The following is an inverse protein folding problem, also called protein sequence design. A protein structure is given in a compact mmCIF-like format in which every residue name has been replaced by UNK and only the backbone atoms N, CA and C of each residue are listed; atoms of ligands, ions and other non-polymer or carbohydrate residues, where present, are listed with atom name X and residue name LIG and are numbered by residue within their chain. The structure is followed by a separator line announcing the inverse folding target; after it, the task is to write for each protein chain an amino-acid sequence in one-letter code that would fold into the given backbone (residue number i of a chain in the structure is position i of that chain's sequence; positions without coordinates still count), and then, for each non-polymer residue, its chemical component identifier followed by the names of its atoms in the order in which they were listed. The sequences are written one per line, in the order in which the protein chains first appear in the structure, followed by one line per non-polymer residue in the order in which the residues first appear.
data_IF_831592048790
#
_entry.id   IF_831592048790
#
_cell.length_a   1.000
_cell.length_b   1.000
_cell.length_c   1.000
_cell.angle_alpha   90.00
_cell.angle_beta   90.00
_cell.angle_gamma   90.00
#
_symmetry.space_group_name_H-M   'P 1'
#
loop_
_entity.id
_entity.type
_entity.pdbx_description
1 polymer ?
#
# COMPACT_ATOMS: atom_id res chain seq x y z
N UNK A 1 4.36 23.41 5.36
CA UNK A 1 4.60 22.83 7.20
C UNK A 1 5.89 22.68 7.07
N UNK A 2 6.93 23.19 7.59
CA UNK A 2 8.15 22.62 7.64
C UNK A 2 8.41 21.49 8.15
N UNK A 3 8.17 20.24 7.66
CA UNK A 3 8.47 18.83 8.78
C UNK A 3 10.24 19.13 8.81
N UNK A 4 10.31 19.15 10.29
CA UNK A 4 11.60 19.43 10.56
C UNK A 4 12.68 18.39 9.96
N UNK A 5 13.57 18.69 9.03
CA UNK A 5 14.66 17.73 8.02
C UNK A 5 15.21 17.17 9.05
N UNK A 6 15.77 17.55 10.62
CA UNK A 6 16.32 16.55 11.38
C UNK A 6 15.66 15.43 11.45
N UNK A 7 14.40 15.23 11.40
CA UNK A 7 13.58 14.00 11.80
C UNK A 7 14.09 12.80 10.54
N UNK A 8 14.45 13.29 8.97
CA UNK A 8 14.85 12.51 8.00
C UNK A 8 16.12 12.03 7.77
N UNK A 9 16.00 10.67 7.92
CA UNK A 9 17.36 9.44 7.48
C UNK A 9 17.45 9.92 5.97
N UNK A 10 18.64 10.51 5.81
CA UNK A 10 18.98 10.56 3.95
C UNK A 10 19.59 8.90 3.68
N UNK A 11 20.20 8.16 4.39
CA UNK A 11 20.70 6.93 3.82
C UNK A 11 20.40 5.89 4.64
N UNK A 12 19.36 4.77 3.95
CA UNK A 12 19.33 3.41 3.80
C UNK A 12 20.15 2.72 4.85
N UNK A 13 19.24 1.73 5.39
CA UNK A 13 20.61 0.85 6.00
C UNK A 13 20.85 -0.56 5.10
N UNK A 14 22.26 -0.45 4.50
CA UNK A 14 22.99 -1.49 3.61
C UNK A 14 22.51 -3.05 4.13
N UNK A 15 21.96 -3.27 5.49
CA UNK A 15 21.61 -4.59 5.95
C UNK A 15 20.47 -5.19 5.92
N UNK A 16 19.68 -4.06 5.71
CA UNK A 16 17.77 -4.21 5.31
C UNK A 16 17.68 -3.30 3.91
N UNK A 17 18.64 -3.79 3.34
CA UNK A 17 18.44 -2.94 1.65
C UNK A 17 18.68 -4.44 0.97
N UNK A 18 17.66 -4.35 -0.33
CA UNK A 18 17.97 -5.48 -1.31
C UNK A 18 18.21 -4.98 -2.93
N UNK A 19 18.91 -5.31 -3.88
CA UNK A 19 19.10 -5.08 -5.11
C UNK A 19 17.66 -5.24 -6.05
N UNK A 20 16.86 -4.23 -6.28
CA UNK A 20 15.48 -4.31 -6.77
C UNK A 20 15.42 -4.52 -8.41
N UNK A 21 15.68 -5.29 -9.21
CA UNK A 21 16.04 -5.44 -10.65
C UNK A 21 14.34 -5.24 -11.14
N UNK A 22 13.71 -4.24 -12.15
CA UNK A 22 12.58 -4.28 -12.50
C UNK A 22 12.82 -4.99 -13.79
N UNK A 23 11.36 -5.79 -13.86
CA UNK A 23 11.19 -6.51 -15.05
C UNK A 23 10.37 -5.90 -16.18
N UNK A 24 10.43 -4.70 -15.94
CA UNK A 24 10.13 -3.47 -17.41
C UNK A 24 8.82 -3.99 -17.67
N UNK A 25 7.91 -4.74 -17.18
CA UNK A 25 6.60 -4.89 -17.20
C UNK A 25 6.10 -6.19 -18.56
N UNK A 26 7.35 -7.12 -18.03
CA UNK A 26 7.75 -8.19 -18.98
C UNK A 26 7.34 -9.48 -18.08
N UNK A 27 7.10 -10.48 -18.35
CA UNK A 27 7.19 -11.84 -17.81
C UNK A 27 8.28 -12.86 -17.62
N UNK A 28 8.79 -13.75 -17.38
CA UNK A 28 9.60 -15.08 -17.30
C UNK A 28 9.89 -15.19 -18.79
N UNK A 29 9.26 -15.33 -20.15
CA UNK A 29 9.06 -15.47 -20.82
C UNK A 29 9.42 -14.38 -22.22
N UNK A 30 9.75 -12.97 -21.18
CA UNK A 30 9.96 -12.00 -22.49
C UNK A 30 9.14 -11.34 -22.76
N UNK A 31 7.58 -11.65 -22.77
CA UNK A 31 6.74 -10.99 -23.50
C UNK A 31 5.99 -9.67 -22.32
N UNK A 32 5.68 -8.50 -22.65
CA UNK A 32 4.89 -7.94 -22.10
C UNK A 32 3.15 -7.79 -21.35
N UNK A 33 3.87 -8.49 -20.33
CA UNK A 33 2.33 -8.42 -19.69
C UNK A 33 1.72 -7.24 -18.61
N UNK A 34 2.52 -6.38 -18.57
CA UNK A 34 2.05 -4.89 -17.93
C UNK A 34 3.03 -3.95 -18.88
N UNK A 35 1.65 -3.00 -19.78
CA UNK A 35 1.98 -2.25 -20.48
C UNK A 35 2.52 -0.83 -19.71
N UNK A 36 3.47 -0.17 -20.61
CA UNK A 36 3.73 1.36 -20.68
C UNK A 36 5.00 1.04 -18.98
N UNK A 37 5.17 0.28 -18.58
CA UNK A 37 6.29 0.19 -17.59
C UNK A 37 7.86 0.18 -18.26
N UNK A 38 8.93 0.62 -17.51
CA UNK A 38 10.33 0.30 -18.24
C UNK A 38 11.24 1.57 -17.89
N UNK A 39 12.34 1.74 -17.57
CA UNK A 39 13.10 2.61 -17.40
C UNK A 39 13.12 2.99 -15.69
N UNK A 40 13.29 4.38 -15.60
CA UNK A 40 13.26 4.84 -13.95
C UNK A 40 14.59 4.91 -14.20
N UNK A 41 14.51 5.81 -12.12
CA UNK A 41 15.85 5.27 -11.64
C UNK A 41 15.87 3.93 -11.00
N UNK A 42 17.04 3.52 -10.36
CA UNK A 42 17.87 2.26 -10.11
C UNK A 42 17.41 2.55 -8.98
N UNK A 43 16.41 1.52 -8.06
CA UNK A 43 16.06 1.24 -6.43
C UNK A 43 16.22 0.31 -6.16
N UNK A 44 16.71 0.67 -4.41
CA UNK A 44 16.81 -0.11 -3.73
C UNK A 44 15.30 -0.42 -2.77
N UNK A 45 14.97 -2.21 -2.62
CA UNK A 45 14.38 -2.34 -1.94
C UNK A 45 14.37 -2.71 -0.45
N UNK A 46 13.84 -2.04 0.46
CA UNK A 46 13.77 -1.79 2.02
C UNK A 46 12.71 -3.14 2.28
N UNK A 47 13.40 -4.07 3.34
CA UNK A 47 12.92 -5.25 3.69
C UNK A 47 12.32 -4.28 4.82
N UNK A 48 11.36 -4.94 4.87
CA UNK A 48 9.64 -4.17 5.92
C UNK A 48 9.39 -5.18 6.23
N UNK A 49 9.68 -5.02 8.18
CA UNK A 49 8.49 -6.04 8.58
C UNK A 49 7.29 -5.72 9.07
N UNK A 50 6.34 -6.35 8.08
CA UNK A 50 5.22 -6.72 7.38
C UNK A 50 4.52 -7.62 8.23
N UNK A 51 4.88 -7.87 9.66
CA UNK A 51 4.47 -9.31 10.33
C UNK A 51 4.39 -8.74 11.45
N UNK A 52 5.03 -7.72 12.12
CA UNK A 52 5.07 -7.45 13.21
C UNK A 52 4.68 -8.30 14.20
N UNK A 53 5.26 -9.21 14.27
CA UNK A 53 5.28 -10.44 16.05
C UNK A 53 5.92 -9.87 16.85
N UNK A 54 6.84 -9.59 16.96
CA UNK A 54 8.00 -9.23 17.90
C UNK A 54 8.93 -8.26 17.67
N UNK A 55 8.09 -7.29 17.02
CA UNK A 55 9.23 -5.78 16.71
C UNK A 55 8.98 -4.63 17.78
N UNK A 56 9.38 -4.83 18.60
CA UNK A 56 9.97 -3.24 19.79
C UNK A 56 10.89 -2.93 19.58
N UNK A 57 10.97 -1.57 20.36
CA UNK A 57 12.22 -0.72 19.99
C UNK A 57 11.64 0.34 20.12
N UNK A 58 12.73 1.52 19.05
CA UNK A 58 12.59 3.05 19.70
C UNK A 58 12.64 3.48 18.56
N UNK A 59 11.53 4.51 17.63
CA UNK A 59 11.96 5.00 16.16
C UNK A 59 13.18 6.21 16.40
N UNK A 60 14.40 6.06 15.73
CA UNK A 60 15.34 6.77 15.26
C UNK A 60 15.06 7.55 14.16
N UNK A 61 14.06 7.60 13.22
CA UNK A 61 13.78 8.47 12.14
C UNK A 61 12.84 8.41 10.91
N UNK A 62 12.68 8.60 10.26
CA UNK A 62 11.61 8.63 9.21
C UNK A 62 12.84 8.37 8.50
N UNK A 63 12.59 8.05 7.09
CA UNK A 63 13.16 7.55 5.72
C UNK A 63 12.35 7.20 4.53
N UNK A 64 12.95 7.99 3.50
CA UNK A 64 12.32 8.09 2.22
C UNK A 64 12.58 6.64 1.69
N UNK A 65 11.27 6.28 1.17
CA UNK A 65 11.73 4.83 0.15
C UNK A 65 10.92 4.65 -1.03
N UNK A 66 11.99 5.09 -2.35
CA UNK A 66 11.57 5.28 -3.65
C UNK A 66 10.33 4.14 -3.91
N UNK A 67 10.43 3.06 -3.18
CA UNK A 67 9.19 1.69 -4.22
C UNK A 67 7.53 1.55 -3.60
N UNK A 68 7.86 2.96 -2.52
CA UNK A 68 6.44 3.67 -2.54
C UNK A 68 6.17 4.22 -1.96
N UNK A 69 5.14 5.43 -1.45
CA UNK A 69 4.58 6.70 -1.24
C UNK A 69 4.39 7.04 -0.05
N UNK A 70 4.37 5.93 0.72
CA UNK A 70 4.60 6.18 2.49
C UNK A 70 5.70 6.53 3.57
N UNK A 71 5.72 6.71 3.83
CA UNK A 71 7.35 6.97 4.89
C UNK A 71 8.07 5.63 5.34
N UNK A 72 9.01 5.34 5.68
CA UNK A 72 9.31 4.18 6.39
C UNK A 72 10.10 4.99 8.15
N UNK A 73 9.67 3.99 8.82
CA UNK A 73 9.93 4.51 10.26
C UNK A 73 11.48 3.29 10.41
N UNK A 74 12.73 4.07 10.54
CA UNK A 74 13.44 3.25 11.35
C UNK A 74 13.62 2.79 12.61
N UNK A 75 13.53 1.93 13.26
CA UNK A 75 12.74 1.18 14.83
C UNK A 75 14.29 0.10 14.91
N UNK A 76 14.98 0.96 16.18
CA UNK A 76 16.05 0.36 16.61
C UNK A 76 15.67 -0.48 17.82
N UNK A 77 15.84 -1.75 17.78
CA UNK A 77 15.37 -2.96 18.68
C UNK A 77 16.45 -3.06 19.71
N UNK A 78 16.24 -2.70 21.45
CA UNK A 78 17.85 -2.71 22.13
C UNK A 78 18.08 -4.07 22.27
N UNK A 79 17.27 -4.53 23.00
CA UNK A 79 17.14 -6.04 23.23
C UNK A 79 17.86 -6.72 22.14
N UNK A 80 17.98 -6.83 21.10
CA UNK A 80 18.18 -7.42 19.63
C UNK A 80 19.54 -6.98 18.91
N UNK A 81 19.82 -5.84 19.36
CA UNK A 81 20.88 -4.62 18.95
C UNK A 81 20.57 -4.45 17.48
N UNK A 82 19.52 -4.26 16.61
CA UNK A 82 19.19 -4.59 15.04
C UNK A 82 18.23 -3.62 15.16
N UNK A 83 18.30 -2.50 13.64
CA UNK A 83 17.28 -2.01 12.94
C UNK A 83 16.34 -2.78 12.61
N UNK A 84 15.18 -2.50 12.50
CA UNK A 84 13.73 -3.10 11.93
C UNK A 84 12.96 -1.85 10.66
N UNK A 85 12.56 -2.03 9.55
CA UNK A 85 12.14 -0.73 9.00
C UNK A 85 10.46 -1.17 9.42
N UNK A 86 9.92 -0.22 9.76
CA UNK A 86 8.28 -0.44 9.93
C UNK A 86 7.42 0.86 8.76
N UNK A 87 6.45 0.54 8.34
CA UNK A 87 5.54 1.55 7.54
C UNK A 87 5.45 2.68 8.88
N UNK A 88 5.67 4.39 8.13
CA UNK A 88 5.65 4.49 9.76
C UNK A 88 3.99 5.26 9.53
N UNK A 89 3.31 5.10 10.77
CA UNK A 89 2.29 5.77 11.08
C UNK A 89 2.14 7.57 11.30
N UNK A 90 1.12 7.84 10.94
CA UNK A 90 1.03 9.64 10.95
C UNK A 90 1.24 9.95 12.42
N UNK A 91 1.93 11.33 12.34
CA UNK A 91 2.48 11.62 13.69
C UNK A 91 3.03 11.03 14.77
N UNK A 92 3.89 10.17 13.97
CA UNK A 92 5.23 9.16 14.83
C UNK A 92 5.98 10.45 14.86
N UNK A 93 7.00 9.74 16.03
CA UNK A 93 7.93 10.98 16.86
C UNK A 93 9.16 10.47 17.01
N UNK A 94 10.07 10.92 16.81
CA UNK A 94 11.61 10.65 17.17
C UNK A 94 11.81 10.16 18.94
N UNK A 95 12.41 8.83 19.09
CA UNK A 95 12.13 8.80 20.49
C UNK A 95 11.12 7.55 20.92
N UNK A 96 9.94 7.71 19.72
CA UNK A 96 8.18 6.88 20.41
C UNK A 96 8.96 5.63 20.54
N UNK A 97 8.16 4.50 21.78
CA UNK A 97 8.26 3.00 21.64
C UNK A 97 7.39 2.44 20.59
N UNK A 98 8.06 1.35 19.94
CA UNK A 98 6.49 0.96 19.56
C UNK A 98 6.85 -0.57 20.16
N UNK A 99 5.51 -1.12 20.09
CA UNK A 99 5.34 -2.59 20.29
C UNK A 99 4.19 -3.34 19.78
N UNK A 100 5.19 -4.39 19.36
CA UNK A 100 3.93 -6.08 18.89
C UNK A 100 3.92 -6.82 19.59
N UNK A 101 2.36 -7.48 19.19
CA UNK A 101 1.99 -8.08 19.90
C UNK A 101 1.78 -8.47 21.86
N UNK A 102 2.34 -7.52 21.84
CA UNK A 102 1.40 -7.35 23.65
C UNK A 102 0.45 -7.14 23.89
N UNK A 103 -0.32 -7.94 24.93
CA UNK A 103 -1.72 -7.74 25.44
C UNK A 103 -1.94 -6.77 26.14
N UNK A 104 -0.60 -6.27 26.85
CA UNK A 104 -0.97 -5.23 27.78
C UNK A 104 -0.50 -3.80 27.69
N UNK A 105 -0.61 -3.38 26.50
CA UNK A 105 -0.12 -2.05 26.17
C UNK A 105 -1.79 -1.48 24.98
N UNK A 106 -1.94 -0.27 26.06
CA UNK A 106 -3.38 0.58 25.85
C UNK A 106 -2.94 0.56 23.81
N UNK A 107 -3.53 1.70 24.07
CA UNK A 107 -3.99 2.71 22.55
C UNK A 107 -2.72 2.80 22.52
N UNK A 108 -1.52 2.76 21.85
CA UNK A 108 -0.67 3.84 20.83
C UNK A 108 -0.78 3.65 19.41
N UNK A 109 -0.67 4.83 19.10
CA UNK A 109 -0.02 4.87 17.71
C UNK A 109 1.20 3.62 17.26
N UNK A 110 0.79 3.21 16.03
CA UNK A 110 1.94 2.76 15.76
C UNK A 110 2.60 1.14 16.48
N UNK A 111 1.32 0.65 17.53
CA UNK A 111 1.89 -0.76 18.34
C UNK A 111 0.50 -1.75 17.35
N UNK A 112 0.99 -2.69 17.19
CA UNK A 112 0.80 -3.48 16.87
C UNK A 112 0.29 -4.77 16.95
N UNK A 113 -1.34 -5.54 16.94
CA UNK A 113 -2.06 -6.33 17.94
C UNK A 113 -2.78 -7.09 17.13
N UNK A 114 -2.96 -8.59 17.24
CA UNK A 114 -4.23 -8.99 16.72
C UNK A 114 -5.28 -8.37 17.32
N UNK A 115 -6.65 -8.50 16.37
CA UNK A 115 -7.93 -7.58 16.58
C UNK A 115 -8.65 -7.69 17.31
N UNK A 116 -8.72 -8.86 18.58
CA UNK A 116 -8.98 -9.22 19.67
C UNK A 116 -8.55 -8.72 20.83
N UNK A 117 -7.67 -7.78 20.52
CA UNK A 117 -6.70 -6.80 21.93
C UNK A 117 -7.21 -5.44 20.87
N UNK A 118 -8.01 -5.57 20.43
CA UNK A 118 -7.86 -3.74 19.42
C UNK A 118 -9.34 -3.34 19.47
N UNK A 119 -9.51 -2.47 20.63
CA UNK A 119 -11.09 -1.86 20.73
C UNK A 119 -11.49 -1.09 19.73
N UNK A 120 -13.14 -1.73 19.55
CA UNK A 120 -13.92 -0.95 18.72
C UNK A 120 -14.23 0.37 18.61
N UNK A 121 -14.22 0.83 17.52
CA UNK A 121 -13.57 2.86 17.31
C UNK A 121 -12.57 2.72 17.13
N UNK A 122 -11.45 1.72 17.04
CA UNK A 122 -10.19 2.29 16.85
C UNK A 122 -9.68 1.92 15.51
N UNK A 123 -8.69 3.22 14.70
CA UNK A 123 -8.25 3.35 13.29
C UNK A 123 -7.42 2.27 13.54
N UNK A 124 -7.07 1.65 12.31
CA UNK A 124 -5.97 0.44 11.78
C UNK A 124 -6.14 0.49 10.90
N UNK A 125 -4.40 -0.12 10.77
CA UNK A 125 -3.99 0.20 9.07
C UNK A 125 -2.30 -0.94 9.29
N UNK A 126 -1.70 -1.23 8.22
CA UNK A 126 -1.12 -2.25 8.11
C UNK A 126 -1.72 -3.83 8.44
N UNK A 127 -2.76 -4.42 7.70
CA UNK A 127 -3.62 -5.41 8.16
C UNK A 127 -3.45 -6.42 7.49
N UNK A 128 -3.03 -7.59 7.70
CA UNK A 128 -2.94 -8.94 7.33
C UNK A 128 -4.76 -9.47 6.29
N UNK A 129 -4.50 -10.37 5.44
CA UNK A 129 -5.58 -11.05 5.34
C UNK A 129 -5.98 -11.92 6.11
N UNK A 130 -4.66 -12.95 6.52
CA UNK A 130 -5.07 -14.07 7.20
C UNK A 130 -4.27 -14.18 9.08
N UNK A 131 -4.17 -15.07 10.12
CA UNK A 131 -3.31 -15.23 10.85
C UNK A 131 -2.07 -15.58 10.74
N UNK A 132 -1.46 -14.92 10.75
CA UNK A 132 0.19 -15.00 10.33
C UNK A 132 0.86 -14.97 9.29
N UNK A 133 0.16 -14.20 8.37
CA UNK A 133 0.63 -14.04 6.65
C UNK A 133 0.72 -12.28 7.20
N UNK A 134 1.73 -11.64 5.71
CA UNK A 134 2.53 -10.45 6.10
C UNK A 134 1.13 -9.54 5.61
N UNK A 135 1.24 -8.38 6.25
CA UNK A 135 -0.02 -7.13 6.32
C UNK A 135 0.23 -7.08 4.35
N UNK A 136 -1.14 -6.67 4.03
CA UNK A 136 -1.53 -6.64 2.56
C UNK A 136 -2.14 -5.62 2.55
N UNK A 137 -3.21 -5.38 3.37
CA UNK A 137 -3.90 -4.10 3.13
C UNK A 137 -3.84 -3.02 4.03
N UNK A 138 -3.98 -1.84 3.12
CA UNK A 138 -3.83 -0.71 4.17
C UNK A 138 -2.59 0.00 4.81
N UNK A 139 -1.98 -0.13 3.51
CA UNK A 139 -0.51 0.11 3.31
C UNK A 139 0.09 1.76 2.40
N UNK A 140 -1.01 2.27 1.84
CA UNK A 140 -0.82 3.50 1.35
C UNK A 140 -0.50 4.81 1.90
N UNK A 141 -0.57 5.73 1.32
CA UNK A 141 -0.47 7.08 2.43
C UNK A 141 -1.90 7.10 2.63
N UNK A 142 -1.61 7.74 4.28
CA UNK A 142 -3.38 8.13 4.66
C UNK A 142 -4.17 6.93 4.63
N UNK A 143 -3.67 5.73 4.50
CA UNK A 143 -4.92 4.50 4.57
C UNK A 143 -5.44 4.10 6.13
N UNK A 144 -6.30 3.55 6.24
CA UNK A 144 -6.76 3.78 7.57
C UNK A 144 -8.15 2.11 7.19
N UNK A 145 -8.21 1.54 8.34
CA UNK A 145 -9.38 0.87 8.82
C UNK A 145 -10.19 1.54 10.11
N UNK A 146 -11.64 1.37 10.33
CA UNK A 146 -12.02 1.38 11.07
C UNK A 146 -12.83 0.00 11.70
N UNK A 147 -12.09 -0.21 13.05
CA UNK A 147 -13.24 -1.14 13.38
C UNK A 147 -14.28 -0.84 14.18
N UNK A 148 -15.45 -1.94 13.55
CA UNK A 148 -17.21 -1.44 13.52
C UNK A 148 -17.37 -2.19 14.82
N UNK A 149 -17.26 -3.24 14.81
CA UNK A 149 -17.87 -4.57 15.76
C UNK A 149 -16.91 -5.81 15.75
N UNK A 150 -16.97 -6.48 16.95
CA UNK A 150 -15.88 -7.51 17.00
C UNK A 150 -16.94 -9.16 17.60
N UNK A 151 -16.74 -10.08 17.08
CA UNK A 151 -16.72 -11.20 17.59
C UNK A 151 -16.15 -12.17 18.35
N UNK A 152 -16.53 -13.58 18.52
CA UNK A 152 -15.41 -14.46 19.30
C UNK A 152 -14.39 -14.94 18.14
N UNK A 153 -15.22 -14.80 16.43
CA UNK A 153 -14.01 -15.27 16.03
C UNK A 153 -13.67 -13.74 14.77
N UNK A 154 -14.31 -13.17 14.57
CA UNK A 154 -13.97 -12.42 13.89
C UNK A 154 -14.35 -10.51 14.15
N UNK A 155 -14.16 -10.02 13.28
CA UNK A 155 -13.91 -8.22 13.09
C UNK A 155 -14.48 -7.65 12.16
N UNK A 156 -15.50 -7.24 12.04
CA UNK A 156 -16.05 -6.30 10.94
C UNK A 156 -15.68 -5.03 10.64
N UNK A 157 -14.55 -4.63 9.68
CA UNK A 157 -13.92 -3.37 9.56
C UNK A 157 -14.13 -2.90 8.71
N UNK A 158 -14.40 -1.38 8.79
CA UNK A 158 -15.09 -0.46 7.24
C UNK A 158 -13.70 -0.34 6.97
N UNK A 159 -13.07 -0.24 5.90
CA UNK A 159 -12.27 0.22 4.63
C UNK A 159 -12.20 1.72 4.42
N UNK A 160 -10.94 2.04 4.20
CA UNK A 160 -11.37 3.74 3.44
C UNK A 160 -11.96 3.96 1.97
N UNK A 161 -11.96 2.63 1.12
CA UNK A 161 -13.27 2.29 0.13
C UNK A 161 -14.57 2.71 0.53
N UNK A 162 -14.88 2.78 1.99
CA UNK A 162 -16.51 2.42 2.42
C UNK A 162 -16.73 0.80 2.14
N UNK A 163 -16.14 0.12 1.84
CA UNK A 163 -15.72 -1.36 1.82
C UNK A 163 -16.08 -1.85 3.37
N UNK A 164 -17.24 -2.94 3.62
CA UNK A 164 -17.25 -3.21 5.30
C UNK A 164 -16.66 -5.22 4.81
N UNK A 165 -15.31 -5.18 5.59
CA UNK A 165 -15.34 -6.50 5.42
C UNK A 165 -15.23 -7.28 6.85
N UNK A 166 -15.09 -8.38 6.57
CA UNK A 166 -14.89 -9.47 7.84
C UNK A 166 -13.41 -10.02 8.06
N UNK A 167 -12.81 -10.19 9.12
CA UNK A 167 -11.65 -10.74 9.32
C UNK A 167 -11.27 -11.32 10.73
N UNK A 168 -10.41 -12.98 10.57
CA UNK A 168 -9.79 -13.08 12.19
C UNK A 168 -9.71 -12.28 12.99
N UNK A 169 -9.95 -12.77 14.35
CA UNK A 169 -9.66 -12.01 15.10
C UNK A 169 -8.19 -12.34 15.70
N UNK A 170 -7.58 -13.60 15.52
CA UNK A 170 -6.35 -13.61 15.57
C UNK A 170 -5.15 -12.65 14.18
N UNK A 171 -5.61 -12.02 13.56
CA UNK A 171 -5.05 -11.18 12.28
C UNK A 171 -4.78 -10.17 12.93
N UNK A 172 -3.73 -9.92 12.51
CA UNK A 172 -2.73 -8.70 13.37
C UNK A 172 -2.69 -7.40 12.18
N UNK A 173 -3.13 -6.16 13.18
CA UNK A 173 -2.98 -5.03 12.38
C UNK A 173 -2.13 -3.64 13.19
N UNK A 174 -2.39 -2.83 12.94
CA UNK A 174 -1.35 -1.46 13.52
C UNK A 174 -2.43 -0.56 14.09
N UNK A 175 -2.29 0.13 15.21
CA UNK A 175 -2.81 1.40 15.28
C UNK A 175 -2.64 2.41 14.86
N UNK A 176 -3.68 3.06 14.46
CA UNK A 176 -3.44 4.49 13.89
C UNK A 176 -3.55 4.30 11.95
N UNK A 177 -3.36 5.45 11.60
CA UNK A 177 -3.44 5.96 10.32
C UNK A 177 -2.02 6.15 9.51
N UNK A 178 -1.55 5.71 8.55
CA UNK A 178 0.04 5.76 7.65
C UNK A 178 -0.40 7.16 7.54
N UNK A 179 1.23 7.75 7.86
CA UNK A 179 2.01 9.24 7.49
C UNK A 179 1.89 9.12 6.03
N UNK A 180 2.74 10.30 5.72
CA UNK A 180 2.43 11.32 4.20
C UNK A 180 1.18 11.68 3.74
N UNK A 181 0.13 11.54 4.54
CA UNK A 181 -1.32 12.29 4.23
C UNK A 181 -1.21 13.15 3.15
N UNK A 182 -0.35 14.01 3.11
CA UNK A 182 -0.64 14.55 1.72
C UNK A 182 0.16 14.51 0.57
N UNK A 183 0.30 13.38 0.50
CA UNK A 183 0.80 12.66 -1.16
C UNK A 183 0.12 13.02 -2.24
N UNK A 184 -1.24 12.45 -1.70
CA UNK A 184 -2.10 12.85 -2.65
C UNK A 184 -1.98 14.41 -3.61
N UNK A 185 -1.43 15.29 -3.18
CA UNK A 185 -1.62 16.86 -3.60
C UNK A 185 -0.37 16.44 -4.31
N UNK A 186 0.63 15.62 -4.11
CA UNK A 186 2.02 15.98 -5.14
C UNK A 186 1.38 15.50 -7.07
N UNK A 187 1.68 16.67 -7.29
CA UNK A 187 1.58 16.35 -9.08
C UNK A 187 2.64 16.44 -9.71
N UNK A 188 2.82 15.79 -10.71
CA UNK A 188 4.01 15.58 -11.21
C UNK A 188 4.15 16.84 -12.36
N UNK A 189 5.22 17.47 -12.44
CA UNK A 189 5.15 18.57 -13.05
C UNK A 189 5.67 18.57 -14.73
N UNK A 190 6.40 17.76 -14.61
CA UNK A 190 7.03 17.06 -16.14
C UNK A 190 7.20 15.36 -16.22
N UNK A 191 7.14 15.70 -17.55
CA UNK A 191 7.07 14.59 -18.49
C UNK A 191 8.02 13.44 -18.24
N UNK A 192 9.08 14.28 -17.73
CA UNK A 192 10.30 13.34 -17.04
C UNK A 192 10.21 12.60 -16.21
N UNK A 193 9.54 13.41 -14.75
CA UNK A 193 9.11 12.66 -13.73
C UNK A 193 8.60 11.59 -13.75
N UNK A 194 7.41 11.25 -14.69
CA UNK A 194 6.68 10.10 -15.00
C UNK A 194 7.73 9.21 -15.27
N UNK A 195 8.98 9.46 -16.34
CA UNK A 195 9.92 8.87 -16.64
C UNK A 195 10.79 7.78 -15.68
N UNK A 196 11.12 8.94 -14.90
CA UNK A 196 12.00 8.48 -13.72
C UNK A 196 10.91 7.82 -12.61
N UNK A 197 9.94 7.69 -12.45
CA UNK A 197 9.32 6.44 -11.73
C UNK A 197 9.19 5.14 -12.71
N UNK A 198 9.68 5.23 -13.54
CA UNK A 198 9.21 3.98 -14.66
C UNK A 198 8.07 3.97 -15.26
N UNK A 199 7.08 4.71 -15.50
CA UNK A 199 6.41 5.15 -16.67
C UNK A 199 6.27 5.55 -17.81
N UNK A 200 6.00 4.49 -19.04
CA UNK A 200 6.60 4.88 -20.58
C UNK A 200 5.33 5.90 -20.79
N UNK A 201 5.36 6.67 -22.13
CA UNK A 201 4.10 7.35 -22.43
C UNK A 201 3.39 6.37 -23.00
N UNK A 202 1.51 6.85 -23.11
CA UNK A 202 0.77 5.83 -23.61
C UNK A 202 0.11 7.05 -24.68
N UNK A 203 0.01 6.25 -25.72
CA UNK A 203 -0.61 6.65 -27.00
C UNK A 203 -2.47 6.37 -26.77
N UNK A 204 -3.50 7.36 -26.53
CA UNK A 204 -5.08 7.09 -26.65
C UNK A 204 -5.21 6.10 -28.01
N UNK A 205 -6.09 4.94 -27.79
CA UNK A 205 -6.82 4.15 -28.91
C UNK A 205 -7.06 5.22 -30.13
N UNK A 206 -7.78 6.20 -29.88
CA UNK A 206 -8.36 7.11 -30.70
C UNK A 206 -7.30 7.51 -32.01
N UNK A 207 -5.61 7.48 -31.55
CA UNK A 207 -4.47 7.64 -32.03
C UNK A 207 -4.04 6.77 -33.21
N UNK A 208 -4.26 5.45 -32.85
CA UNK A 208 -4.10 4.42 -33.81
C UNK A 208 -4.64 4.00 -34.79
N UNK A 209 -3.94 3.09 -35.73
CA UNK A 209 -4.58 2.52 -36.88
C UNK A 209 -6.28 1.40 -36.48
N UNK A 210 -6.81 1.11 -36.96
CA UNK A 210 -7.76 0.02 -36.96
C UNK A 210 -7.54 -1.09 -36.71
N UNK A 211 -6.25 -1.64 -37.02
CA UNK A 211 -5.76 -2.80 -36.72
C UNK A 211 -5.15 -2.47 -35.32
N UNK A 212 -5.13 -1.77 -34.76
CA UNK A 212 -3.61 -1.41 -33.48
C UNK A 212 -5.17 -1.06 -32.42
N UNK A 213 -6.18 -0.83 -32.73
CA UNK A 213 -7.10 -0.45 -31.71
C UNK A 213 -8.51 -0.13 -31.89
N UNK A 214 -9.77 -0.66 -31.31
CA UNK A 214 -11.26 -0.38 -31.65
C UNK A 214 -11.45 1.16 -31.79
N UNK A 215 -11.12 1.82 -31.25
CA UNK A 215 -11.21 2.92 -31.54
C UNK A 215 -10.40 3.57 -32.90
N UNK A 216 -9.35 3.13 -33.46
CA UNK A 216 -8.86 3.36 -34.18
C UNK A 216 -9.30 3.77 -36.01
N UNK A 217 -8.51 4.61 -36.58
CA UNK A 217 -8.77 5.11 -37.72
C UNK A 217 -9.82 6.46 -37.83
N UNK A 218 -10.30 6.41 -39.26
CA UNK A 218 -10.87 7.89 -39.63
C UNK A 218 -9.74 8.86 -39.94
N UNK A 219 -10.29 10.07 -40.38
CA UNK A 219 -9.65 11.41 -41.24
C UNK A 219 -9.96 12.38 -39.97
N UNK A 220 -8.74 12.73 -39.72
CA UNK A 220 -8.41 13.62 -38.97
C UNK A 220 -8.63 13.40 -37.37
N UNK A 221 -9.37 14.63 -36.72
CA UNK A 221 -9.90 14.14 -35.49
C UNK A 221 -11.01 13.42 -35.31
N UNK A 222 -11.26 12.14 -35.06
CA UNK A 222 -12.39 11.36 -35.70
C UNK A 222 -12.32 10.90 -34.13
N UNK A 223 -13.89 10.71 -33.44
CA UNK A 223 -14.62 10.36 -32.16
C UNK A 223 -14.29 8.76 -32.07
N UNK A 224 -14.54 8.24 -31.08
CA UNK A 224 -14.12 6.45 -30.98
C UNK A 224 -15.29 5.82 -31.86
N UNK A 225 -16.20 6.10 -32.24
CA UNK A 225 -17.23 5.08 -33.45
C UNK A 225 -17.93 4.03 -32.35
N UNK A 226 -18.15 3.98 -30.94
CA UNK A 226 -18.29 3.13 -30.64
C UNK A 226 -18.12 3.01 -28.83
N UNK A 227 -18.76 2.21 -27.99
CA UNK A 227 -18.89 2.43 -26.47
C UNK A 227 -17.26 2.30 -26.39
N UNK A 228 -16.53 2.71 -24.90
CA UNK A 228 -15.19 2.55 -24.45
C UNK A 228 -14.71 1.37 -24.53
N UNK A 229 -13.89 1.12 -25.24
CA UNK A 229 -13.69 -0.62 -25.03
C UNK A 229 -11.78 -0.31 -24.91
N UNK A 230 -11.13 -1.22 -24.22
CA UNK A 230 -9.85 -1.71 -24.29
C UNK A 230 -9.25 -2.17 -25.80
N UNK A 231 -7.68 -2.10 -25.99
CA UNK A 231 -7.32 -2.70 -27.51
C UNK A 231 -7.81 -4.16 -27.57
N UNK A 232 -8.33 -5.22 -26.93
CA UNK A 232 -9.01 -6.59 -27.41
C UNK A 232 -10.43 -6.33 -27.13
N UNK A 233 -11.04 -5.14 -27.47
CA UNK A 233 -13.07 -5.40 -27.51
C UNK A 233 -13.13 -5.37 -26.58
N UNK A 234 -13.05 -5.18 -24.82
CA UNK A 234 -13.77 -5.38 -23.97
C UNK A 234 -14.30 -4.45 -23.40
N UNK A 235 -15.61 -4.09 -23.31
CA UNK A 235 -15.84 -2.62 -22.70
C UNK A 235 -15.59 -2.25 -21.29
N UNK A 236 -14.95 -1.11 -21.13
CA UNK A 236 -14.22 -0.62 -19.90
C UNK A 236 -15.09 0.13 -19.33
N UNK A 237 -16.45 0.75 -19.47
CA UNK A 237 -17.43 1.37 -19.18
C UNK A 237 -18.61 0.35 -18.90
N UNK A 238 -19.48 0.80 -17.33
CA UNK A 238 -20.98 0.09 -17.81
C UNK A 238 -20.99 -1.51 -16.52
N UNK A 239 -19.77 -2.07 -17.30
CA UNK A 239 -20.02 -4.25 -16.66
C UNK A 239 -18.87 -3.90 -15.32
N UNK A 240 -19.71 -4.77 -14.94
CA UNK A 240 -19.03 -5.40 -13.39
C UNK A 240 -17.42 -6.17 -13.85
N UNK A 241 -15.90 -5.41 -13.57
CA UNK A 241 -15.22 -6.45 -13.91
C UNK A 241 -14.48 -7.22 -12.73
N UNK A 242 -15.43 -7.05 -11.74
CA UNK A 242 -14.94 -7.70 -10.33
C UNK A 242 -15.95 -8.75 -10.43
N UNK A 243 -15.21 -10.03 -10.37
CA UNK A 243 -16.39 -10.71 -9.54
C UNK A 243 -16.77 -10.47 -7.90
N UNK A 244 -18.14 -10.20 -7.62
CA UNK A 244 -18.11 -10.07 -5.70
C UNK A 244 -17.86 -11.01 -5.15
N UNK A 245 -16.72 -11.51 -4.72
CA UNK A 245 -16.45 -12.48 -3.29
C UNK A 245 -17.21 -12.66 -2.46
N UNK A 246 -18.17 -13.46 -2.08
CA UNK A 246 -19.15 -13.63 -0.80
C UNK A 246 -17.88 -13.53 -0.11
N UNK A 247 -17.94 -12.60 1.08
CA UNK A 247 -17.39 -12.67 2.45
C UNK A 247 -18.39 -13.30 3.29
N UNK A 248 -17.32 -13.95 4.20
CA UNK A 248 -18.07 -15.46 5.26
C UNK A 248 -19.07 -14.29 5.72
N UNK A 249 -20.14 -14.63 6.24
CA UNK A 249 -20.80 -13.51 7.00
C UNK A 249 -20.43 -14.89 8.47
N UNK A 250 -20.59 -14.18 9.53
CA UNK A 250 -20.42 -14.93 11.01
C UNK A 250 -21.54 -15.71 11.08
N UNK A 251 -21.92 -17.04 11.55
CA UNK A 251 -23.28 -17.41 11.54
C UNK A 251 -23.81 -17.07 13.03
N UNK A 252 -24.06 -15.91 12.72
CA UNK A 252 -24.59 -15.39 14.26
C UNK A 252 -26.18 -16.36 14.81
N UNK A 253 -26.06 -17.36 15.64
CA UNK A 253 -26.83 -18.06 16.02
C UNK A 253 -27.76 -16.58 16.81
N UNK A 254 -28.80 -16.12 16.88
CA UNK A 254 -29.64 -14.96 17.33
C UNK A 254 -29.76 -16.32 18.85
#
# INVERSE_FOLDING_TARGET
MKQNKQFFISKPLKSQTKYWNSSTGRNHKGRITAWHRGGGHAKLYRLIDLKRKHTQGIVIGLEYDPNRSAFLARVFNPDTKKHNYIIAPNKIKKGDVIRSNSQRNGYQNGHSKELRYIMSGTLIHNLSMSPGENAKILRAPGAYGLILRRTKTLAKIRLKSGQYRWFDIKTIATNGIIGNTNNRFNKLKKAGQSRWIGRRPIVRGVAMNPIDHPHGGGEGKTSGGRPSSTPWGKPTKGLLTKRFRVQPKPNVKI
#
